data_IF_289535476836
#
_entry.id   IF_289535476836
#
_cell.length_a   1.000
_cell.length_b   1.000
_cell.length_c   1.000
_cell.angle_alpha   90.00
_cell.angle_beta   90.00
_cell.angle_gamma   90.00
#
_symmetry.space_group_name_H-M   'P 1'
#
loop_
_entity.id
_entity.type
_entity.pdbx_description
1 polymer ?
#
# COMPACT_ATOMS: atom_id res chain seq x y z
N UNK A 1 14.85 4.28 -1.27
CA UNK A 1 15.46 5.74 -0.79
C UNK A 1 13.94 6.20 -0.01
N UNK A 2 12.68 6.63 -0.35
CA UNK A 2 11.67 6.85 -0.05
C UNK A 2 10.79 5.99 1.10
N UNK A 3 10.85 4.90 0.13
CA UNK A 3 10.28 4.32 1.57
C UNK A 3 10.47 2.97 2.56
N UNK A 4 12.38 3.18 2.58
CA UNK A 4 13.14 2.60 3.02
C UNK A 4 12.89 2.92 4.90
N UNK A 5 12.43 4.08 5.08
CA UNK A 5 12.44 4.45 6.45
C UNK A 5 10.54 4.49 6.47
N UNK A 6 10.16 4.24 5.65
CA UNK A 6 8.35 4.32 5.31
C UNK A 6 7.90 3.49 7.12
N UNK A 7 7.03 4.00 7.58
CA UNK A 7 5.92 3.09 8.63
C UNK A 7 5.15 1.92 7.03
N UNK A 8 5.27 0.76 7.73
CA UNK A 8 4.29 -0.28 6.90
C UNK A 8 3.38 -0.67 7.84
N UNK A 9 2.13 -1.15 7.61
CA UNK A 9 0.75 -1.46 8.19
C UNK A 9 0.08 -2.53 7.98
N UNK A 10 0.19 -3.48 7.65
CA UNK A 10 -1.17 -4.20 7.20
C UNK A 10 -2.77 -3.94 7.36
N UNK A 11 -3.62 -4.19 6.08
CA UNK A 11 -4.73 -3.50 5.56
C UNK A 11 -5.51 -3.80 6.45
N UNK A 12 -6.74 -3.31 7.23
CA UNK A 12 -7.88 -4.03 8.29
C UNK A 12 -8.81 -4.78 7.52
N UNK A 13 -8.62 -4.59 6.22
CA UNK A 13 -9.67 -5.22 5.36
C UNK A 13 -8.97 -6.63 5.03
N UNK A 14 -8.25 -6.76 5.17
CA UNK A 14 -7.44 -8.40 5.88
C UNK A 14 -8.25 -9.27 6.38
N UNK A 15 -9.46 -9.74 5.51
CA UNK A 15 -9.96 -10.97 6.71
C UNK A 15 -9.06 -12.42 6.17
N UNK A 16 -9.76 -12.94 7.07
CA UNK A 16 -9.20 -14.49 7.31
C UNK A 16 -8.11 -15.07 6.21
N UNK A 17 -7.01 -14.98 6.31
CA UNK A 17 -5.77 -14.73 5.88
C UNK A 17 -5.53 -15.07 4.24
N UNK A 18 -7.19 -14.39 3.45
CA UNK A 18 -7.06 -14.40 1.76
C UNK A 18 -6.28 -13.09 1.21
N UNK A 19 -6.47 -11.79 2.25
CA UNK A 19 -6.22 -10.98 1.57
C UNK A 19 -4.88 -10.38 2.38
N UNK A 20 -3.86 -10.24 1.43
CA UNK A 20 -2.59 -9.69 1.95
C UNK A 20 -1.72 -8.46 1.33
N UNK A 21 -2.15 -7.30 1.97
CA UNK A 21 -1.41 -6.29 1.73
C UNK A 21 -0.73 -5.45 2.73
N UNK A 22 0.44 -4.78 2.85
CA UNK A 22 0.96 -3.50 3.38
C UNK A 22 0.86 -2.39 2.83
N UNK A 23 0.55 -1.77 3.38
CA UNK A 23 0.65 -0.25 2.68
C UNK A 23 1.70 0.82 4.07
N UNK A 24 2.34 1.46 2.76
CA UNK A 24 3.37 2.40 3.32
C UNK A 24 2.82 4.02 2.74
N UNK A 25 2.57 5.16 4.04
CA UNK A 25 1.93 6.31 3.30
C UNK A 25 2.84 6.95 3.78
N UNK A 26 3.40 7.36 2.95
CA UNK A 26 4.70 9.11 2.59
C UNK A 26 3.73 9.82 2.08
N UNK A 27 4.20 11.34 2.67
CA UNK A 27 4.54 12.49 2.26
C UNK A 27 3.94 12.64 0.68
N UNK A 28 5.61 11.96 -0.56
CA UNK A 28 5.33 11.89 -1.89
C UNK A 28 4.54 10.69 -2.15
N UNK A 29 4.78 9.52 -1.88
CA UNK A 29 4.39 8.39 -2.24
C UNK A 29 3.77 7.27 -1.67
N UNK A 30 2.77 6.37 -1.96
CA UNK A 30 2.12 5.41 -1.24
C UNK A 30 3.10 4.30 -1.68
N UNK A 31 3.55 3.29 -1.10
CA UNK A 31 3.96 1.70 -1.34
C UNK A 31 3.10 0.95 -1.17
N UNK A 32 2.65 -0.15 -1.75
CA UNK A 32 1.91 -0.90 -1.77
C UNK A 32 3.08 -2.63 -2.00
N UNK A 33 2.70 -3.33 -1.52
CA UNK A 33 3.01 -4.57 -1.12
C UNK A 33 2.34 -6.01 -0.90
N UNK A 34 2.76 -7.30 -1.34
CA UNK A 34 1.95 -8.57 -0.99
C UNK A 34 2.69 -8.66 0.67
N UNK A 35 2.16 -8.82 1.29
CA UNK A 35 2.41 -9.26 3.19
C UNK A 35 3.31 -10.74 2.59
N UNK A 36 2.65 -11.86 2.31
CA UNK A 36 2.98 -12.63 1.91
C UNK A 36 4.48 -13.22 1.30
N UNK A 37 4.52 -12.20 0.16
CA UNK A 37 5.55 -12.00 -0.77
C UNK A 37 6.22 -10.74 -1.13
N UNK A 38 7.08 -10.85 0.08
CA UNK A 38 7.40 -9.24 0.28
C UNK A 38 8.82 -9.34 -1.33
N UNK A 39 9.06 -10.04 -1.34
CA UNK A 39 10.45 -10.70 -2.78
C UNK A 39 9.74 -10.62 -3.86
N UNK A 40 8.30 -10.59 -4.27
CA UNK A 40 7.99 -10.03 -5.19
C UNK A 40 7.76 -8.44 -5.96
N UNK A 41 7.82 -7.83 -4.65
CA UNK A 41 8.33 -6.13 -5.52
C UNK A 41 7.38 -5.39 -4.13
N UNK A 42 7.34 -4.21 -4.50
CA UNK A 42 6.26 -2.54 -4.08
C UNK A 42 5.77 -2.12 -5.41
N UNK A 43 4.27 -2.07 -5.47
CA UNK A 43 3.95 -0.66 -6.29
C UNK A 43 4.48 0.59 -5.55
N UNK A 44 4.71 1.41 -6.71
CA UNK A 44 4.68 2.59 -5.36
C UNK A 44 4.40 3.66 -6.70
N UNK A 45 3.12 4.25 -5.94
CA UNK A 45 2.27 5.54 -6.36
C UNK A 45 2.37 6.76 -5.48
N UNK A 46 2.21 7.97 -6.74
CA UNK A 46 2.51 9.05 -6.06
C UNK A 46 1.22 8.94 -5.15
N UNK A 47 1.16 10.25 -4.27
CA UNK A 47 0.62 10.47 -3.20
C UNK A 47 -0.98 11.21 -3.98
N UNK A 48 -1.31 11.92 -4.77
CA UNK A 48 -2.17 12.48 -5.19
C UNK A 48 -3.28 11.13 -6.58
N UNK A 49 -2.67 10.63 -7.24
CA UNK A 49 -2.89 9.70 -8.05
C UNK A 49 -3.43 8.99 -7.13
N UNK A 50 -2.82 8.00 -5.82
CA UNK A 50 -3.30 7.63 -4.75
C UNK A 50 -4.83 8.28 -4.43
N UNK A 51 -4.73 9.21 -3.92
CA UNK A 51 -6.19 10.11 -3.20
C UNK A 51 -7.04 9.65 -4.53
N UNK A 52 -6.69 10.32 -5.82
CA UNK A 52 -7.68 9.96 -7.21
C UNK A 52 -8.52 8.88 -6.67
N UNK A 53 -7.81 7.61 -7.28
CA UNK A 53 -8.13 6.21 -7.34
C UNK A 53 -9.24 6.21 -5.88
N UNK A 54 -9.06 6.69 -4.22
CA UNK A 54 -9.42 6.09 -3.54
C UNK A 54 -10.73 6.52 -3.47
N UNK A 55 -10.61 8.34 -4.42
CA UNK A 55 -11.97 8.68 -4.85
C UNK A 55 -13.42 8.49 -5.77
N UNK A 56 -12.30 7.72 -7.04
CA UNK A 56 -12.95 7.09 -7.93
C UNK A 56 -13.41 5.50 -7.51
N UNK A 57 -12.91 5.10 -6.65
CA UNK A 57 -13.32 4.01 -5.86
C UNK A 57 -14.51 4.12 -5.28
N UNK A 58 -15.91 3.59 -5.51
CA UNK A 58 -17.21 3.51 -4.84
C UNK A 58 -17.31 1.60 -4.44
N UNK A 59 -18.18 2.42 -3.18
CA UNK A 59 -18.19 0.95 -2.27
C UNK A 59 -19.27 0.07 -2.45
#
# INVERSE_FOLDING_TARGET
MALEQARWFTSSYTSNAAACVEVALTPAVVGIRDTKDRSGGTLIVDRERWNSFLRAVTR
#
